data_IF_599758467419
#
_entry.id   IF_599758467419
#
_cell.length_a   1.000
_cell.length_b   1.000
_cell.length_c   1.000
_cell.angle_alpha   90.00
_cell.angle_beta   90.00
_cell.angle_gamma   90.00
#
_symmetry.space_group_name_H-M   'P 1'
#
loop_
_entity.id
_entity.type
_entity.pdbx_description
1 polymer ?
#
# COMPACT_ATOMS: atom_id res chain seq x y z
N UNK A 1 -6.53 -16.54 2.86
CA UNK A 1 -5.81 -16.65 3.86
C UNK A 1 -5.32 -16.90 4.90
N UNK A 2 -5.73 -17.85 6.30
CA UNK A 2 -5.80 -17.67 7.78
C UNK A 2 -4.25 -16.71 7.75
N UNK A 3 -4.18 -15.05 7.68
CA UNK A 3 -3.28 -14.54 8.44
C UNK A 3 -2.97 -15.20 10.32
N UNK A 4 -2.02 -15.86 10.71
CA UNK A 4 -2.38 -15.85 11.93
C UNK A 4 -0.65 -15.37 12.21
N UNK A 5 -1.24 -14.16 12.94
CA UNK A 5 -0.08 -13.13 13.64
C UNK A 5 -0.41 -12.75 14.87
N UNK A 6 0.45 -13.66 15.73
CA UNK A 6 -0.04 -13.81 17.29
C UNK A 6 0.88 -13.01 18.29
N UNK A 7 2.02 -12.48 17.57
CA UNK A 7 3.27 -11.63 18.58
C UNK A 7 1.90 -10.27 18.98
N UNK A 8 2.74 -9.61 20.30
CA UNK A 8 2.50 -8.41 20.45
C UNK A 8 3.00 -7.33 19.68
N UNK A 9 2.00 -6.43 19.30
CA UNK A 9 2.42 -5.06 18.85
C UNK A 9 2.54 -3.87 19.64
N UNK A 10 3.55 -3.30 19.81
CA UNK A 10 3.61 -1.75 20.43
C UNK A 10 3.62 -1.01 19.56
N UNK A 11 2.48 -0.18 20.32
CA UNK A 11 2.38 1.25 19.78
C UNK A 11 2.60 2.37 20.55
N UNK A 12 3.27 3.24 19.72
CA UNK A 12 4.10 4.64 20.69
C UNK A 12 2.81 5.33 19.88
N UNK A 13 2.25 6.64 20.61
CA UNK A 13 1.23 7.40 20.21
C UNK A 13 1.48 8.88 20.71
N UNK A 14 2.10 9.58 19.96
CA UNK A 14 2.87 11.05 19.81
C UNK A 14 1.47 12.11 19.12
N UNK A 15 1.93 13.30 19.96
CA UNK A 15 1.12 14.36 19.96
C UNK A 15 1.35 15.13 18.63
N UNK A 16 2.80 15.08 18.06
CA UNK A 16 2.97 15.78 17.39
C UNK A 16 4.31 15.53 16.52
N UNK A 17 5.07 16.24 15.21
CA UNK A 17 6.11 15.46 14.73
C UNK A 17 7.49 15.60 15.62
N UNK A 18 7.60 16.87 16.26
CA UNK A 18 8.45 17.50 17.51
C UNK A 18 8.55 16.05 18.56
N UNK A 19 7.94 16.04 19.03
CA UNK A 19 7.58 14.41 19.92
C UNK A 19 8.55 13.37 19.77
N UNK A 20 8.63 12.91 17.89
CA UNK A 20 8.93 12.27 17.51
C UNK A 20 10.17 11.91 17.03
N UNK A 21 10.92 13.53 16.77
CA UNK A 21 12.16 14.03 16.27
C UNK A 21 12.33 13.40 14.71
N UNK A 22 11.09 13.45 13.94
CA UNK A 22 10.93 12.84 12.73
C UNK A 22 10.96 14.15 12.10
N UNK A 23 10.85 14.07 10.60
CA UNK A 23 10.80 15.23 9.63
C UNK A 23 9.04 15.24 9.24
N UNK A 24 8.76 14.28 8.45
CA UNK A 24 7.60 14.73 7.46
C UNK A 24 6.40 13.52 7.35
N UNK A 25 6.55 12.28 8.33
CA UNK A 25 6.00 11.10 8.13
C UNK A 25 4.87 10.85 9.34
N UNK A 26 3.84 10.26 9.18
CA UNK A 26 2.81 10.72 9.90
C UNK A 26 2.93 9.09 10.93
N UNK A 27 3.88 7.76 10.57
CA UNK A 27 3.65 6.95 11.61
C UNK A 27 5.09 6.30 10.63
N UNK A 28 5.59 5.22 11.53
CA UNK A 28 6.90 4.01 11.27
C UNK A 28 6.48 3.19 11.89
N UNK A 29 6.47 1.82 11.25
CA UNK A 29 6.51 0.78 11.23
C UNK A 29 7.81 0.18 11.41
N UNK A 30 8.27 -0.62 12.85
CA UNK A 30 9.59 -1.39 12.94
C UNK A 30 9.23 -2.91 13.30
N UNK A 31 9.22 -3.26 11.85
CA UNK A 31 8.81 -4.94 12.11
C UNK A 31 9.90 -5.85 12.86
N UNK A 32 11.12 -5.56 13.00
CA UNK A 32 12.00 -6.51 13.87
C UNK A 32 11.73 -6.25 15.53
N UNK A 33 11.74 -5.45 16.04
CA UNK A 33 10.80 -5.09 17.14
C UNK A 33 9.33 -5.02 17.72
N UNK A 34 8.78 -5.69 16.84
CA UNK A 34 6.96 -5.38 16.46
C UNK A 34 6.29 -3.72 17.17
N UNK A 35 7.36 -2.86 16.97
CA UNK A 35 6.58 -1.44 17.22
C UNK A 35 6.04 -0.72 16.07
N UNK A 36 5.49 0.22 16.27
CA UNK A 36 4.67 0.90 15.54
C UNK A 36 4.68 2.67 16.04
N UNK A 37 5.34 3.38 15.65
CA UNK A 37 5.08 5.02 16.13
C UNK A 37 4.38 5.74 15.95
N UNK A 38 3.42 6.37 16.25
CA UNK A 38 2.36 7.50 15.25
C UNK A 38 2.10 8.57 15.36
N UNK A 39 1.69 9.42 15.07
CA UNK A 39 1.17 10.86 15.14
C UNK A 39 -0.50 10.80 15.46
N UNK A 40 -0.99 11.31 17.02
CA UNK A 40 -2.77 11.35 16.70
C UNK A 40 -2.74 12.64 17.57
N UNK A 41 -3.43 13.44 16.51
CA UNK A 41 -4.32 14.70 17.27
C UNK A 41 -5.31 15.53 16.04
N UNK A 42 -6.16 16.77 16.66
CA UNK A 42 -7.20 16.72 15.94
C UNK A 42 -6.73 16.95 14.19
N UNK A 43 -5.64 17.37 14.06
CA UNK A 43 -5.12 17.67 12.84
C UNK A 43 -4.90 16.03 11.90
N UNK A 44 -3.87 15.55 12.38
CA UNK A 44 -3.44 14.48 11.85
C UNK A 44 -3.45 13.25 12.89
N UNK A 45 -4.11 12.44 11.89
CA UNK A 45 -4.39 11.01 12.87
C UNK A 45 -3.63 9.62 11.59
N UNK A 46 -2.89 9.28 11.99
CA UNK A 46 -1.89 8.13 11.54
C UNK A 46 -2.66 6.53 12.06
N UNK A 47 -3.32 6.76 12.99
CA UNK A 47 -4.09 5.44 13.37
C UNK A 47 -5.27 5.63 13.59
N UNK A 48 -6.31 5.10 13.88
CA UNK A 48 -7.63 4.41 14.58
C UNK A 48 -8.54 4.98 13.87
N UNK A 49 -8.08 5.51 12.43
CA UNK A 49 -9.53 5.76 11.90
C UNK A 49 -9.26 5.16 10.18
N UNK A 50 -10.51 5.22 9.63
CA UNK A 50 -10.65 4.51 8.06
C UNK A 50 -10.07 5.12 7.31
N UNK A 51 -8.78 4.32 6.53
CA UNK A 51 -7.77 5.31 5.61
C UNK A 51 -6.58 4.95 6.04
N UNK A 52 -6.45 5.52 7.52
CA UNK A 52 -5.14 5.20 8.10
C UNK A 52 -4.63 4.46 9.29
N UNK A 53 -6.32 3.14 9.36
CA UNK A 53 -6.25 2.60 11.13
C UNK A 53 -5.20 1.92 11.19
N UNK A 54 -4.75 1.04 9.89
CA UNK A 54 -4.06 -0.16 10.32
C UNK A 54 -2.24 0.18 9.76
N UNK A 55 -2.47 1.40 8.86
CA UNK A 55 -1.06 1.54 8.01
C UNK A 55 0.07 0.49 8.19
N UNK A 56 0.37 1.41 9.14
CA UNK A 56 2.02 0.67 9.97
C UNK A 56 1.63 -0.21 10.84
N UNK A 57 0.56 -0.66 11.00
CA UNK A 57 0.43 -2.16 11.88
C UNK A 57 0.74 -3.31 10.69
N UNK A 58 -0.19 -2.94 9.60
CA UNK A 58 -0.22 -4.13 8.49
C UNK A 58 1.60 -4.00 7.74
N UNK A 59 2.48 -3.14 8.07
CA UNK A 59 3.81 -3.01 7.65
C UNK A 59 4.65 -4.15 8.63
N UNK A 60 3.99 -4.43 10.24
CA UNK A 60 5.22 -5.22 11.58
C UNK A 60 4.33 -6.79 10.77
N UNK A 61 3.30 -6.50 10.29
CA UNK A 61 2.37 -8.14 10.46
C UNK A 61 3.03 -8.82 8.92
N UNK A 62 2.64 -7.72 7.63
CA UNK A 62 3.24 -8.63 6.70
C UNK A 62 4.81 -8.93 6.76
N UNK A 63 5.71 -7.90 7.26
CA UNK A 63 7.02 -8.32 7.34
C UNK A 63 7.49 -9.12 7.87
N UNK A 64 6.61 -9.58 9.22
CA UNK A 64 7.49 -10.74 9.88
C UNK A 64 6.86 -11.93 9.34
N UNK A 65 5.59 -11.96 8.36
CA UNK A 65 4.49 -13.45 7.62
C UNK A 65 5.29 -13.19 6.56
N UNK A 66 5.57 -12.40 5.86
CA UNK A 66 6.19 -12.59 4.48
C UNK A 66 7.98 -12.09 4.29
N UNK A 67 8.22 -11.57 5.14
CA UNK A 67 9.52 -11.00 4.87
C UNK A 67 9.84 -9.51 4.28
N UNK A 68 11.20 -9.36 4.01
CA UNK A 68 11.06 -7.97 3.31
C UNK A 68 10.59 -7.30 2.11
N UNK A 69 10.17 -6.77 1.96
CA UNK A 69 9.29 -6.30 0.26
C UNK A 69 10.59 -5.31 -0.09
N UNK A 70 10.95 -5.27 -1.42
CA UNK A 70 11.47 -4.09 -1.76
C UNK A 70 11.42 -3.10 -2.70
N UNK A 71 10.09 -3.28 -3.08
CA UNK A 71 9.13 -2.80 -4.55
C UNK A 71 8.10 -1.82 -3.21
N UNK A 72 8.11 -0.64 -3.50
CA UNK A 72 7.50 0.45 -2.61
C UNK A 72 5.84 0.88 -2.80
N UNK A 73 5.48 0.13 -4.16
CA UNK A 73 4.14 -0.19 -4.61
C UNK A 73 3.20 -1.02 -3.77
N UNK A 74 4.19 -2.02 -3.70
CA UNK A 74 3.86 -3.26 -3.00
C UNK A 74 3.69 -3.88 -1.64
N UNK A 75 4.95 -2.74 -0.98
CA UNK A 75 4.67 -2.20 0.62
C UNK A 75 3.90 -1.22 1.28
N UNK A 76 4.06 -0.45 0.49
CA UNK A 76 2.96 0.26 0.82
C UNK A 76 1.14 0.03 0.30
N UNK A 77 1.12 -0.28 -0.74
CA UNK A 77 -0.09 -0.58 -1.53
C UNK A 77 -0.95 -1.66 -0.79
N UNK A 78 -0.11 -2.68 -0.27
CA UNK A 78 -0.90 -3.64 0.67
C UNK A 78 -1.47 -3.04 2.09
N UNK A 79 -0.87 -2.16 2.61
CA UNK A 79 -1.06 -1.16 3.79
C UNK A 79 -2.33 -0.33 4.08
N UNK A 80 -2.35 0.36 2.46
CA UNK A 80 -3.40 1.05 1.55
C UNK A 80 -4.73 0.31 1.66
N UNK A 81 -4.32 -0.87 0.92
CA UNK A 81 -5.61 -1.74 0.59
C UNK A 81 -6.24 -2.46 1.74
N UNK A 82 -5.68 -2.88 2.82
CA UNK A 82 -6.34 -3.07 4.08
C UNK A 82 -7.33 -2.26 4.54
N UNK A 83 -7.24 -0.86 4.55
CA UNK A 83 -7.97 0.47 4.95
C UNK A 83 -9.18 0.44 3.74
N UNK A 84 -8.64 -0.11 2.55
CA UNK A 84 -9.62 0.30 0.79
C UNK A 84 -10.08 1.75 0.71
N UNK A 85 -9.33 2.87 1.52
CA UNK A 85 -9.46 4.21 1.90
C UNK A 85 -8.80 4.81 1.73
N UNK A 86 -8.32 6.16 1.22
CA UNK A 86 -7.83 7.10 0.56
C UNK A 86 -8.34 8.35 1.09
N UNK A 87 -8.20 9.24 1.99
CA UNK A 87 -8.34 10.89 2.30
C UNK A 87 -7.83 11.57 1.36
N UNK A 88 -8.29 11.97 0.15
CA UNK A 88 -7.59 12.75 -0.55
C UNK A 88 -8.27 14.37 -0.59
N UNK A 89 -6.97 15.02 -0.20
CA UNK A 89 -7.15 16.23 0.01
C UNK A 89 -8.21 17.22 -0.64
N UNK A 90 -8.34 16.85 -1.98
CA UNK A 90 -9.47 17.94 -2.97
C UNK A 90 -10.53 17.37 -3.66
N UNK A 91 -10.12 15.78 -3.70
CA UNK A 91 -11.59 14.79 -4.82
C UNK A 91 -12.99 14.85 -4.00
N UNK A 92 -12.47 15.04 -2.39
CA UNK A 92 -13.85 14.28 -1.78
C UNK A 92 -14.34 13.05 -2.09
N UNK A 93 -13.36 11.84 -2.95
CA UNK A 93 -13.50 10.49 -3.05
C UNK A 93 -12.49 10.03 -2.14
N UNK A 94 -12.88 9.17 -1.50
CA UNK A 94 -12.28 8.04 -0.59
C UNK A 94 -12.01 6.56 -1.17
N UNK A 95 -12.88 6.10 -1.42
CA UNK A 95 -12.36 4.74 -2.32
C UNK A 95 -10.98 4.50 -3.18
N UNK A 96 -10.67 3.82 -2.64
CA UNK A 96 -9.20 4.25 -3.94
C UNK A 96 -9.30 3.59 -5.14
N UNK A 97 -10.40 2.55 -5.66
CA UNK A 97 -10.68 2.49 -6.71
C UNK A 97 -11.39 3.45 -7.45
N UNK A 98 -12.41 4.28 -6.87
CA UNK A 98 -12.97 5.82 -7.41
C UNK A 98 -11.51 6.79 -7.68
N UNK A 99 -10.40 6.75 -6.81
CA UNK A 99 -9.61 7.65 -7.04
C UNK A 99 -8.53 7.25 -7.91
N UNK A 100 -8.52 5.69 -8.32
CA UNK A 100 -7.69 5.63 -9.43
C UNK A 100 -8.31 5.72 -10.88
N UNK A 101 -9.67 5.28 -10.81
CA UNK A 101 -10.54 5.87 -12.11
C UNK A 101 -10.93 7.26 -12.50
N UNK A 102 -10.36 8.30 -11.30
CA UNK A 102 -10.29 9.52 -11.77
C UNK A 102 -9.04 9.92 -12.45
N UNK A 103 -7.60 9.11 -12.09
CA UNK A 103 -6.94 9.27 -13.00
C UNK A 103 -6.81 8.63 -14.46
N UNK A 104 -7.62 7.90 -14.05
CA UNK A 104 -7.38 7.07 -15.68
C UNK A 104 -8.14 7.33 -16.36
N UNK A 105 -9.40 8.75 -16.49
CA UNK A 105 -10.30 9.30 -16.85
C UNK A 105 -9.19 10.44 -17.45
N UNK A 106 -8.52 10.67 -16.94
CA UNK A 106 -7.48 11.60 -17.35
C UNK A 106 -6.38 11.66 -17.93
N UNK A 107 -5.57 10.00 -18.07
CA UNK A 107 -4.80 9.87 -19.09
C UNK A 107 -3.44 10.17 -17.91
N UNK A 108 -3.82 9.70 -16.54
CA UNK A 108 -2.80 10.57 -16.07
C UNK A 108 -1.88 9.05 -14.94
N UNK A 109 -2.31 7.79 -15.04
CA UNK A 109 -1.96 6.88 -14.55
C UNK A 109 -0.42 6.26 -15.38
N UNK A 110 0.85 6.63 -14.90
CA UNK A 110 2.06 5.99 -15.70
C UNK A 110 2.17 4.30 -15.80
N UNK A 111 3.11 3.35 -16.24
CA UNK A 111 3.64 2.23 -16.39
C UNK A 111 3.62 1.87 -14.45
N UNK A 112 3.24 0.85 -13.70
CA UNK A 112 3.58 0.16 -12.96
C UNK A 112 5.14 0.09 -12.53
N UNK A 113 5.80 -0.38 -13.12
CA UNK A 113 7.67 0.09 -12.91
C UNK A 113 7.34 1.77 -12.83
N UNK A 114 7.03 2.40 -13.38
CA UNK A 114 7.71 4.03 -12.85
C UNK A 114 6.79 4.55 -11.21
N UNK A 115 5.76 3.90 -11.51
CA UNK A 115 5.01 4.42 -9.84
C UNK A 115 5.84 3.73 -8.67
N UNK A 116 6.43 2.61 -8.70
CA UNK A 116 7.06 1.59 -8.09
C UNK A 116 8.76 2.70 -7.99
N UNK A 117 9.28 2.95 -8.72
CA UNK A 117 10.42 3.27 -9.28
C UNK A 117 10.67 5.05 -8.48
N UNK A 118 9.98 5.47 -9.06
CA UNK A 118 9.48 7.21 -8.68
C UNK A 118 8.28 7.37 -7.31
N UNK A 119 8.13 6.60 -6.44
CA UNK A 119 6.94 6.48 -5.53
C UNK A 119 6.93 7.15 -4.31
N UNK A 120 8.00 7.72 -4.05
CA UNK A 120 8.28 9.09 -3.24
C UNK A 120 7.86 10.12 -3.92
N UNK A 121 8.47 10.09 -5.24
CA UNK A 121 8.30 11.47 -6.29
C UNK A 121 6.87 11.96 -6.58
N UNK A 122 5.89 10.99 -6.43
CA UNK A 122 4.52 11.17 -6.64
C UNK A 122 3.88 11.73 -5.26
N UNK A 123 2.67 12.64 -5.77
CA UNK A 123 2.53 13.64 -4.24
C UNK A 123 1.30 11.58 -3.76
N UNK A 124 1.59 12.17 -2.41
CA UNK A 124 0.94 10.40 -1.54
C UNK A 124 -0.49 10.38 -2.21
N UNK A 125 -1.28 11.61 -2.60
CA UNK A 125 -2.92 11.26 -2.67
C UNK A 125 -2.61 10.75 -4.00
N UNK A 126 -1.61 10.93 -4.96
CA UNK A 126 -1.65 9.70 -5.91
C UNK A 126 -0.89 8.39 -5.82
N UNK A 127 0.28 8.25 -5.25
CA UNK A 127 0.95 6.65 -5.42
C UNK A 127 -0.02 5.99 -4.37
N UNK A 128 0.00 6.20 -3.88
CA UNK A 128 -0.95 5.64 -2.12
C UNK A 128 -2.16 4.70 -2.93
N UNK A 129 -2.95 5.86 -3.25
CA UNK A 129 -4.33 5.13 -3.28
C UNK A 129 -4.45 4.17 -4.93
N UNK A 130 -3.60 4.90 -6.18
CA UNK A 130 -2.98 3.87 -6.65
C UNK A 130 -2.88 2.42 -6.67
N UNK A 131 -1.86 2.33 -5.80
CA UNK A 131 -1.30 1.09 -5.21
C UNK A 131 -1.71 0.08 -4.38
N UNK A 132 -2.98 1.10 -3.00
CA UNK A 132 -3.80 0.12 -2.76
C UNK A 132 -4.85 -0.36 -3.42
N UNK A 133 -5.72 0.66 -4.66
CA UNK A 133 -6.42 -0.16 -5.28
C UNK A 133 -5.57 -1.16 -6.19
N UNK A 134 -4.44 -1.23 -7.07
CA UNK A 134 -3.44 -1.98 -7.52
C UNK A 134 -3.42 -3.46 -6.74
N UNK A 135 -3.28 -3.39 -5.52
CA UNK A 135 -2.69 -4.41 -4.66
C UNK A 135 -4.26 -5.19 -4.37
N UNK A 136 -5.08 -4.65 -4.24
CA UNK A 136 -6.98 -4.42 -4.09
C UNK A 136 -7.52 -6.00 -5.00
N UNK A 137 -6.90 -5.13 -6.21
CA UNK A 137 -7.27 -6.00 -7.09
C UNK A 137 -6.30 -7.13 -7.55
N UNK A 138 -5.34 -7.05 -6.91
CA UNK A 138 -4.25 -8.39 -6.80
C UNK A 138 -4.62 -9.97 -5.94
N UNK A 139 -5.12 -8.76 -4.82
CA UNK A 139 -5.53 -9.85 -3.83
C UNK A 139 -7.10 -10.70 -4.14
N UNK A 140 -8.05 -9.67 -4.55
CA UNK A 140 -9.51 -10.01 -4.93
C UNK A 140 -9.59 -10.97 -5.93
N UNK A 141 -8.75 -10.86 -6.97
CA UNK A 141 -8.17 -11.16 -8.47
C UNK A 141 -7.66 -12.53 -8.39
N UNK A 142 -6.93 -12.62 -7.90
CA UNK A 142 -5.75 -13.56 -7.87
C UNK A 142 -5.78 -14.76 -6.51
N UNK A 143 -5.70 -14.07 -5.62
CA UNK A 143 -5.59 -14.33 -4.23
C UNK A 143 -4.42 -14.18 -3.71
N UNK A 144 -4.34 -14.07 -2.23
CA UNK A 144 -3.61 -13.66 -1.12
C UNK A 144 -2.23 -14.84 -1.67
N UNK A 145 -1.93 -15.96 -1.37
CA UNK A 145 -0.74 -16.56 -2.18
C UNK A 145 -0.21 -16.15 -3.22
N UNK A 146 -0.55 -15.99 -3.94
CA UNK A 146 -0.19 -15.09 -5.28
C UNK A 146 1.05 -14.05 -5.28
N UNK A 147 -0.04 -13.15 -4.33
CA UNK A 147 0.48 -12.43 -3.61
C UNK A 147 1.51 -11.99 -2.71
N UNK A 148 1.75 -13.28 -1.96
CA UNK A 148 2.52 -13.16 -0.77
C UNK A 148 4.12 -14.02 -1.84
N UNK A 149 3.93 -14.68 -3.15
CA UNK A 149 5.41 -15.01 -3.62
C UNK A 149 5.75 -13.92 -4.25
N UNK A 150 4.87 -12.94 -4.93
CA UNK A 150 5.46 -11.60 -5.28
C UNK A 150 6.03 -11.05 -4.29
N UNK A 151 5.45 -10.43 -2.80
CA UNK A 151 6.02 -9.70 -2.27
C UNK A 151 7.32 -10.21 -1.49
N UNK A 152 7.29 -11.66 -1.74
CA UNK A 152 8.54 -12.28 -0.61
C UNK A 152 9.58 -12.76 -1.87
N UNK A 153 9.74 -12.08 -2.93
CA UNK A 153 10.71 -12.26 -4.11
C UNK A 153 12.28 -12.04 -3.82
N UNK A 154 13.31 -12.25 -4.51
CA UNK A 154 14.79 -12.08 -4.53
C UNK A 154 14.85 -10.33 -4.74
N UNK A 155 15.81 -10.12 -4.08
CA UNK A 155 16.63 -8.87 -4.42
C UNK A 155 17.10 -8.37 -5.32
N UNK A 156 17.07 -9.30 -6.34
CA UNK A 156 18.09 -9.37 -7.72
C UNK A 156 17.22 -8.89 -9.24
N UNK A 157 15.66 -9.29 -8.67
CA UNK A 157 14.76 -9.32 -9.77
C UNK A 157 13.82 -7.63 -10.22
N UNK A 158 13.86 -7.05 -11.57
CA UNK A 158 12.81 -5.80 -11.16
C UNK A 158 11.51 -6.25 -10.89
N UNK A 159 10.77 -5.39 -10.72
CA UNK A 159 9.01 -5.32 -10.94
C UNK A 159 8.70 -6.20 -11.61
N UNK A 160 8.96 -6.28 -13.07
CA UNK A 160 8.16 -6.82 -14.46
C UNK A 160 8.60 -8.52 -14.50
N UNK A 161 9.75 -8.71 -13.79
CA UNK A 161 10.49 -10.13 -13.91
C UNK A 161 9.79 -10.81 -12.45
N UNK A 162 9.36 -9.94 -11.86
CA UNK A 162 8.97 -10.61 -10.21
C UNK A 162 7.13 -11.26 -10.59
N UNK A 163 6.76 -9.85 -10.91
CA UNK A 163 5.44 -9.84 -11.62
C UNK A 163 5.14 -11.41 -12.57
N UNK A 164 6.25 -11.23 -13.87
CA UNK A 164 5.95 -12.41 -14.44
C UNK A 164 5.88 -14.37 -13.96
N UNK A 165 7.12 -14.12 -13.16
CA UNK A 165 7.24 -15.02 -12.35
C UNK A 165 6.14 -15.84 -11.33
N UNK A 166 5.65 -14.58 -10.82
CA UNK A 166 4.27 -14.70 -9.63
C UNK A 166 3.11 -15.20 -10.34
N UNK A 167 2.79 -14.27 -11.55
CA UNK A 167 0.79 -14.32 -12.29
C UNK A 167 0.83 -14.89 -13.56
N UNK A 168 2.43 -15.02 -14.14
CA UNK A 168 2.96 -15.62 -15.67
C UNK A 168 2.02 -14.58 -16.75
N UNK A 169 2.36 -12.99 -16.47
CA UNK A 169 1.88 -12.06 -17.10
C UNK A 169 3.01 -10.89 -17.36
N UNK A 170 2.35 -9.78 -17.88
CA UNK A 170 3.63 -8.56 -18.38
C UNK A 170 2.26 -7.49 -17.47
N UNK A 171 3.60 -6.46 -16.72
CA UNK A 171 2.58 -5.12 -16.36
C UNK A 171 1.45 -4.58 -16.79
N UNK A 172 2.06 -4.15 -18.16
CA UNK A 172 0.76 -3.63 -19.09
C UNK A 172 -0.37 -4.53 -19.04
N UNK A 173 -0.32 -6.19 -19.14
CA UNK A 173 -1.36 -6.47 -19.19
C UNK A 173 -2.69 -6.89 -17.42
N UNK A 174 -1.69 -6.51 -16.38
CA UNK A 174 -1.82 -6.72 -15.37
C UNK A 174 -2.83 -5.22 -15.21
N UNK A 175 -2.15 -4.40 -15.52
CA UNK A 175 -2.43 -2.45 -15.68
C UNK A 175 -3.64 -2.67 -15.79
N UNK A 176 -4.24 -3.31 -17.23
CA UNK A 176 -5.54 -2.97 -17.93
C UNK A 176 -6.30 -3.81 -17.44
N UNK A 177 -6.03 -5.18 -16.89
CA UNK A 177 -6.90 -5.77 -16.11
C UNK A 177 -7.44 -5.15 -14.58
N UNK A 178 -6.25 -4.58 -14.41
CA UNK A 178 -6.61 -3.71 -12.97
C UNK A 178 -7.55 -2.64 -13.00
N UNK A 179 -7.37 -2.11 -14.58
CA UNK A 179 -8.20 -0.79 -14.21
C UNK A 179 -9.75 -1.94 -15.20
N UNK A 180 -10.09 -2.49 -15.64
CA UNK A 180 -11.01 -2.95 -16.10
C UNK A 180 -11.72 -3.53 -14.85
N UNK A 181 -10.97 -4.16 -13.72
CA UNK A 181 -11.25 -4.48 -12.13
C UNK A 181 -12.31 -3.20 -11.41
N UNK A 182 -11.31 -2.28 -11.43
CA UNK A 182 -11.89 -1.08 -10.63
C UNK A 182 -13.58 -0.75 -11.65
N UNK A 183 -13.23 -0.76 -12.83
CA UNK A 183 -14.63 -0.51 -13.64
C UNK A 183 -16.17 -0.89 -13.00
N UNK A 184 -15.49 -2.47 -12.97
CA UNK A 184 -16.83 -3.47 -12.63
C UNK A 184 -17.32 -3.49 -11.18
N UNK A 185 -16.09 -2.83 -10.33
CA UNK A 185 -16.46 -2.94 -8.81
C UNK A 185 -17.07 -1.63 -8.28
N UNK A 186 -17.93 -0.60 -9.01
CA UNK A 186 -18.31 0.47 -8.97
C UNK A 186 -19.75 0.54 -9.81
#
# INVERSE_FOLDING_TARGET
MEINYSDKITIYIYENIEQTGWDRVGGRAYPKTNTVETIYNEEKKSIGIRGASAHEIVHVIISNLFGSCKFQLLAEGIAVAMDGLWNHPTLGLKEVDEITLYYDELDKIPSLDKINDYFDEFESSFSYPLSGSFILFLLEKYGPEKFKKLYSQDADKDLEDSINLAYSTTLDRLKNEWINHCRNNL
#
